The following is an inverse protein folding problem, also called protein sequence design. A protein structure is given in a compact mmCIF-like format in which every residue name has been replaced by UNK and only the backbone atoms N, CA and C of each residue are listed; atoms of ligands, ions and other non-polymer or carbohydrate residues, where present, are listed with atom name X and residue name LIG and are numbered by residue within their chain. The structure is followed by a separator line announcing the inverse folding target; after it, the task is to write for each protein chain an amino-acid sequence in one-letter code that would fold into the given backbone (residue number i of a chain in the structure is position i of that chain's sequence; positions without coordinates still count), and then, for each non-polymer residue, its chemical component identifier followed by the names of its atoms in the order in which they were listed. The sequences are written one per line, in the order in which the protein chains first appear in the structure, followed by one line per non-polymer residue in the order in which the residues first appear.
data_IF_655816345354
#
_entry.id   IF_655816345354
#
_cell.length_a   1.000
_cell.length_b   1.000
_cell.length_c   1.000
_cell.angle_alpha   90.00
_cell.angle_beta   90.00
_cell.angle_gamma   90.00
#
_symmetry.space_group_name_H-M   'P 1'
#
loop_
_entity.id
_entity.type
_entity.pdbx_description
1 polymer ?
#
# COMPACT_ATOMS: atom_id res chain seq x y z
N UNK A 1 26.72 41.64 -83.69
CA UNK A 1 25.70 40.99 -84.48
C UNK A 1 25.74 39.76 -83.82
N UNK A 2 23.75 39.79 -83.58
CA UNK A 2 23.42 38.43 -83.58
C UNK A 2 24.05 37.46 -82.88
N UNK A 3 23.37 36.50 -82.10
CA UNK A 3 21.91 36.07 -81.27
C UNK A 3 21.62 35.63 -80.58
N UNK A 4 19.96 36.12 -79.98
CA UNK A 4 19.70 35.60 -78.89
C UNK A 4 19.22 34.31 -78.45
N UNK A 5 19.67 33.02 -77.68
CA UNK A 5 19.38 32.06 -77.58
C UNK A 5 18.69 31.88 -76.19
N UNK A 6 17.18 31.77 -76.19
CA UNK A 6 16.41 31.70 -74.81
C UNK A 6 16.52 30.17 -75.05
N UNK A 7 17.52 29.49 -73.63
CA UNK A 7 16.96 28.31 -73.20
C UNK A 7 16.72 27.96 -71.94
N UNK A 8 14.86 27.74 -71.83
CA UNK A 8 13.84 27.73 -70.87
C UNK A 8 14.10 26.34 -70.65
N UNK A 9 14.92 26.42 -69.08
CA UNK A 9 15.51 24.85 -68.82
C UNK A 9 14.49 24.91 -67.67
N UNK A 10 13.76 24.38 -68.21
CA UNK A 10 12.24 22.96 -67.11
C UNK A 10 12.39 22.37 -66.09
N UNK A 11 12.63 23.18 -65.23
CA UNK A 11 12.59 22.64 -64.08
C UNK A 11 11.94 21.61 -63.14
N UNK A 12 12.10 20.82 -63.38
CA UNK A 12 10.95 19.24 -63.27
C UNK A 12 11.35 19.34 -61.98
N UNK A 13 10.17 19.71 -60.99
CA UNK A 13 10.25 19.64 -59.22
C UNK A 13 10.24 17.92 -59.02
N UNK A 14 11.02 17.60 -59.15
CA UNK A 14 10.58 16.04 -58.65
C UNK A 14 10.51 15.99 -56.99
N UNK A 15 9.07 15.74 -57.10
CA UNK A 15 8.15 15.82 -55.27
C UNK A 15 8.67 14.26 -55.07
N UNK A 16 9.56 14.00 -54.94
CA UNK A 16 9.65 12.66 -53.78
C UNK A 16 9.38 12.81 -52.35
N UNK A 17 7.65 12.46 -52.79
CA UNK A 17 6.70 12.12 -51.75
C UNK A 17 7.45 10.70 -50.90
N UNK A 18 8.31 11.21 -50.15
CA UNK A 18 8.30 10.29 -49.14
C UNK A 18 7.08 9.98 -48.48
N UNK A 19 6.53 9.04 -48.35
CA UNK A 19 5.14 8.52 -47.61
C UNK A 19 6.28 7.75 -46.42
N UNK A 20 6.50 8.26 -45.47
CA UNK A 20 6.84 8.02 -44.37
C UNK A 20 5.71 7.57 -44.25
N UNK A 21 4.75 6.22 -44.66
CA UNK A 21 4.21 5.31 -43.76
C UNK A 21 4.93 4.89 -42.13
N UNK A 22 4.77 5.76 -41.34
CA UNK A 22 4.86 5.65 -40.29
C UNK A 22 3.43 5.24 -39.71
N UNK A 23 3.41 3.63 -39.67
CA UNK A 23 2.83 2.56 -39.25
C UNK A 23 2.77 3.24 -37.85
N UNK A 24 2.18 4.46 -37.05
CA UNK A 24 2.32 4.62 -36.01
C UNK A 24 1.13 3.42 -35.91
N UNK A 25 1.60 2.11 -35.25
CA UNK A 25 0.84 1.44 -34.19
C UNK A 25 0.52 1.98 -32.85
N UNK A 26 -0.76 2.44 -33.67
CA UNK A 26 -1.28 2.87 -32.28
C UNK A 26 -1.58 1.80 -31.03
N UNK A 27 -0.76 2.14 -30.75
CA UNK A 27 -0.70 0.61 -29.36
C UNK A 27 -1.85 0.83 -28.90
N UNK A 28 -2.83 0.11 -29.00
CA UNK A 28 -4.16 -0.07 -29.08
C UNK A 28 -4.46 -0.65 -27.23
N UNK A 29 -3.40 -0.55 -26.69
CA UNK A 29 -2.96 -0.81 -25.14
C UNK A 29 -2.89 0.48 -24.26
N UNK A 30 -3.24 1.72 -25.12
CA UNK A 30 -2.88 2.92 -24.23
C UNK A 30 -4.37 3.55 -23.72
N UNK A 31 -5.30 2.44 -23.97
CA UNK A 31 -6.69 3.26 -23.80
C UNK A 31 -7.40 3.04 -22.87
N UNK A 32 -6.83 2.04 -22.05
CA UNK A 32 -7.63 0.94 -20.68
C UNK A 32 -7.00 1.70 -19.73
N UNK A 33 -7.59 2.60 -18.52
CA UNK A 33 -6.58 2.77 -17.54
C UNK A 33 -5.98 1.21 -16.87
N UNK A 34 -4.44 1.00 -16.37
CA UNK A 34 -4.33 -0.21 -16.22
C UNK A 34 -5.02 0.17 -14.39
N UNK A 35 -5.25 -0.62 -13.66
CA UNK A 35 -6.30 -0.93 -12.55
C UNK A 35 -5.49 -1.91 -11.35
N UNK A 36 -4.39 -1.85 -10.93
CA UNK A 36 -4.37 -2.21 -10.12
C UNK A 36 -5.41 -2.59 -8.47
N UNK A 37 -6.36 -1.70 -8.63
CA UNK A 37 -7.24 -1.90 -7.48
C UNK A 37 -8.52 -1.76 -7.74
N UNK A 38 -9.05 -2.26 -8.93
CA UNK A 38 -10.82 -1.71 -9.35
C UNK A 38 -11.51 -1.67 -8.45
N UNK A 39 -11.70 -0.42 -8.45
CA UNK A 39 -12.75 0.35 -7.14
C UNK A 39 -14.32 0.36 -7.55
N UNK A 40 -14.86 -0.44 -8.11
CA UNK A 40 -16.36 -0.59 -8.79
C UNK A 40 -17.05 -1.06 -7.91
N UNK A 41 -18.57 -0.71 -7.08
CA UNK A 41 -18.77 -0.94 -6.17
C UNK A 41 -19.84 -2.11 -6.57
N UNK A 42 -19.71 -3.11 -5.38
CA UNK A 42 -19.83 -4.75 -5.11
C UNK A 42 -18.79 -5.10 -5.49
N UNK A 43 -17.69 -4.98 -5.63
CA UNK A 43 -16.18 -6.02 -6.26
C UNK A 43 -16.03 -6.39 -4.63
N UNK A 44 -15.76 -7.51 -4.53
CA UNK A 44 -14.98 -8.11 -3.51
C UNK A 44 -14.07 -9.16 -3.44
N UNK A 45 -13.44 -9.01 -2.64
CA UNK A 45 -11.86 -9.99 -2.88
C UNK A 45 -12.47 -10.90 -1.19
N UNK A 46 -11.98 -12.13 -1.48
CA UNK A 46 -11.93 -13.29 -0.04
C UNK A 46 -10.04 -13.43 -0.04
N UNK A 47 -10.28 -12.88 1.43
CA UNK A 47 -8.55 -13.63 1.71
C UNK A 47 -8.64 -14.73 3.17
N UNK A 48 -7.65 -16.01 2.74
CA UNK A 48 -7.47 -16.93 3.52
C UNK A 48 -6.33 -16.04 4.73
N UNK A 49 -6.58 -15.76 6.00
CA UNK A 49 -5.81 -15.47 7.11
C UNK A 49 -5.25 -16.38 7.62
N UNK A 50 -3.90 -16.47 7.86
CA UNK A 50 -2.87 -17.36 8.18
C UNK A 50 -1.78 -16.39 9.47
N UNK A 51 -2.09 -17.45 10.44
CA UNK A 51 -0.11 -17.02 11.34
C UNK A 51 0.39 -18.08 10.97
N UNK A 52 1.37 -17.44 10.80
CA UNK A 52 2.32 -18.02 10.16
C UNK A 52 3.40 -17.93 11.88
N UNK A 53 3.74 -19.52 11.83
CA UNK A 53 4.19 -20.41 13.06
C UNK A 53 5.79 -20.46 12.64
N UNK A 54 6.72 -20.50 12.51
CA UNK A 54 8.13 -20.91 12.29
C UNK A 54 8.19 -22.31 13.06
N UNK A 55 8.52 -23.44 11.44
CA UNK A 55 8.86 -24.63 12.20
C UNK A 55 7.55 -25.06 11.98
N UNK A 56 6.19 -24.83 12.08
CA UNK A 56 5.19 -25.41 12.04
C UNK A 56 4.58 -24.89 10.75
N UNK A 57 3.33 -26.11 10.74
CA UNK A 57 2.06 -25.85 9.86
C UNK A 57 0.82 -24.35 10.40
N UNK A 58 1.34 -23.68 9.65
CA UNK A 58 0.70 -21.96 9.65
C UNK A 58 -0.81 -22.55 9.90
N UNK A 59 -1.56 -21.74 10.51
CA UNK A 59 -2.96 -21.78 11.55
C UNK A 59 -3.94 -21.03 10.47
N UNK A 60 -4.53 -21.62 9.94
CA UNK A 60 -5.56 -20.35 9.46
C UNK A 60 -6.82 -19.39 10.70
N UNK A 61 -7.11 -18.63 11.04
CA UNK A 61 -6.91 -17.39 11.16
C UNK A 61 -8.70 -17.04 10.84
N UNK A 62 -9.30 -17.59 9.68
CA UNK A 62 -10.51 -17.42 8.88
C UNK A 62 -10.68 -17.23 7.38
N UNK A 63 -11.43 -16.82 6.86
CA UNK A 63 -11.74 -15.65 5.53
C UNK A 63 -11.72 -14.33 5.75
N UNK A 64 -11.48 -13.48 5.28
CA UNK A 64 -12.16 -11.88 5.21
C UNK A 64 -12.65 -11.77 3.78
N UNK A 65 -13.77 -11.07 4.23
CA UNK A 65 -14.56 -11.03 3.24
C UNK A 65 -14.60 -9.28 3.04
N UNK A 66 -13.48 -8.93 1.85
CA UNK A 66 -13.47 -6.95 1.76
C UNK A 66 -14.14 -6.90 0.50
N UNK A 67 -14.72 -6.17 0.62
CA UNK A 67 -15.76 -5.55 -0.37
C UNK A 67 -16.12 -4.05 -0.77
N UNK A 68 -16.51 -3.56 -1.54
CA UNK A 68 -16.77 -2.00 -1.88
C UNK A 68 -17.72 -1.74 -1.82
N UNK A 69 -18.44 -1.34 -0.38
CA UNK A 69 -19.88 -0.85 -0.31
C UNK A 69 -20.82 0.28 -0.97
N UNK A 70 -19.77 1.32 -0.90
CA UNK A 70 -20.66 2.22 -1.55
C UNK A 70 -19.96 3.36 -1.30
N UNK A 71 -20.32 4.34 -2.48
CA UNK A 71 -19.37 5.79 -2.38
C UNK A 71 -19.50 6.51 -0.83
N UNK A 72 -18.55 7.22 -0.23
CA UNK A 72 -18.65 7.99 0.45
C UNK A 72 -17.95 9.48 0.61
N UNK A 73 -18.17 10.41 1.78
CA UNK A 73 -17.34 11.51 1.19
C UNK A 73 -16.94 11.93 2.45
N UNK A 74 -15.29 11.88 2.49
CA UNK A 74 -15.04 13.03 3.68
C UNK A 74 -14.34 14.13 3.04
N UNK A 75 -14.13 15.21 3.79
CA UNK A 75 -14.47 16.56 3.69
C UNK A 75 -14.30 17.28 2.18
N UNK A 76 -15.54 16.71 1.78
CA UNK A 76 -15.83 17.54 0.66
C UNK A 76 -15.41 16.20 -1.16
N UNK A 77 -14.67 15.73 -0.42
CA UNK A 77 -14.26 14.54 -1.43
C UNK A 77 -14.42 12.87 -1.52
N UNK A 78 -15.26 12.74 -2.30
CA UNK A 78 -15.58 11.09 -3.08
C UNK A 78 -14.86 10.24 -2.97
N UNK A 79 -14.92 9.26 -2.12
CA UNK A 79 -14.39 8.27 -2.14
C UNK A 79 -15.30 7.01 -2.12
N UNK A 80 -14.17 5.57 -2.26
CA UNK A 80 -14.89 3.90 -2.27
C UNK A 80 -15.14 3.77 -0.56
N UNK A 81 -16.67 3.59 -0.30
CA UNK A 81 -15.78 3.04 1.01
C UNK A 81 -15.90 1.16 1.28
N UNK A 82 -14.75 0.98 1.54
CA UNK A 82 -14.57 -0.65 2.02
C UNK A 82 -15.00 -1.10 3.19
N UNK A 83 -15.06 -2.48 3.41
CA UNK A 83 -15.76 -2.95 4.56
C UNK A 83 -15.88 -4.54 4.32
N UNK A 84 -16.30 -5.23 5.61
CA UNK A 84 -15.70 -6.39 5.70
C UNK A 84 -17.09 -7.20 6.36
N UNK A 85 -17.50 -8.23 6.25
CA UNK A 85 -18.85 -8.73 6.89
C UNK A 85 -18.52 -9.08 8.35
N UNK A 86 -17.28 -9.32 8.62
CA UNK A 86 -17.78 -9.37 10.45
C UNK A 86 -15.71 -8.73 10.42
N UNK A 87 -15.59 -8.83 11.58
CA UNK A 87 -14.45 -8.09 12.17
C UNK A 87 -12.86 -9.18 11.49
N UNK A 88 -12.11 -8.07 10.37
CA UNK A 88 -11.30 -9.20 10.17
C UNK A 88 -9.91 -9.38 10.35
N UNK A 89 -9.66 -10.85 10.62
CA UNK A 89 -8.50 -10.83 10.85
C UNK A 89 -7.48 -10.66 10.57
N UNK A 90 -7.16 -10.23 9.31
CA UNK A 90 -6.40 -9.91 8.19
C UNK A 90 -5.86 -8.30 8.43
N UNK A 91 -4.39 -8.18 9.03
CA UNK A 91 -4.23 -6.65 8.66
C UNK A 91 -4.10 -5.72 7.53
N UNK A 92 -4.22 -5.94 6.38
CA UNK A 92 -4.14 -5.27 4.98
C UNK A 92 -6.06 -5.47 5.23
N UNK A 93 -7.00 -6.21 5.22
CA UNK A 93 -8.52 -5.93 5.11
C UNK A 93 -8.58 -5.17 5.95
N UNK A 94 -8.14 -4.94 7.62
CA UNK A 94 -8.50 -4.45 8.93
C UNK A 94 -8.43 -2.88 8.58
N UNK A 95 -7.56 -2.86 7.73
CA UNK A 95 -6.35 -1.17 7.34
C UNK A 95 -7.45 -0.31 6.19
N UNK A 96 -8.14 -1.33 5.46
CA UNK A 96 -8.87 -0.53 4.39
C UNK A 96 -10.33 -0.62 4.65
N UNK A 97 -10.75 -1.70 5.53
CA UNK A 97 -12.32 -1.70 5.71
C UNK A 97 -12.93 -0.28 6.47
N UNK A 98 -12.50 0.46 7.22
CA UNK A 98 -13.12 2.01 7.76
C UNK A 98 -12.33 2.64 7.00
N UNK A 99 -11.78 2.78 6.09
CA UNK A 99 -11.24 4.28 5.17
C UNK A 99 -12.11 4.18 4.09
N UNK A 100 -11.99 5.47 3.71
CA UNK A 100 -12.43 5.81 2.15
C UNK A 100 -10.97 5.66 1.47
N UNK A 101 -11.29 4.69 0.40
CA UNK A 101 -10.36 4.58 -1.05
C UNK A 101 -10.67 5.53 -2.20
N UNK A 102 -9.70 5.59 -2.79
CA UNK A 102 -9.93 6.15 -4.22
C UNK A 102 -8.68 6.06 -5.33
N UNK A 103 -8.98 5.97 -6.25
CA UNK A 103 -7.50 6.19 -6.70
C UNK A 103 -7.18 7.62 -7.44
N UNK A 104 -5.78 8.07 -7.61
CA UNK A 104 -5.47 9.35 -7.45
C UNK A 104 -4.45 9.37 -8.76
N UNK A 105 -4.51 9.83 -9.67
CA UNK A 105 -3.55 9.66 -10.95
C UNK A 105 -3.44 8.14 -11.02
N UNK A 106 -2.39 7.22 -10.69
CA UNK A 106 -1.85 6.34 -10.78
C UNK A 106 -1.63 5.78 -9.07
N UNK A 107 -1.92 6.08 -8.19
CA UNK A 107 -2.02 6.09 -7.08
C UNK A 107 -3.35 5.20 -6.33
N UNK A 108 -3.12 4.62 -5.45
CA UNK A 108 -4.41 4.06 -4.82
C UNK A 108 -4.14 4.61 -3.47
N UNK A 109 -4.85 5.54 -2.66
CA UNK A 109 -5.31 6.22 -1.72
C UNK A 109 -6.40 6.48 -0.86
N UNK A 110 -5.91 6.62 0.64
CA UNK A 110 -6.80 6.12 1.54
C UNK A 110 -6.46 7.43 2.89
N UNK A 111 -8.09 7.82 2.99
CA UNK A 111 -8.08 8.42 3.60
C UNK A 111 -9.31 7.97 5.53
N UNK A 112 -8.62 8.22 6.05
CA UNK A 112 -9.29 8.12 7.57
C UNK A 112 -8.43 7.86 8.73
N UNK A 113 -8.14 6.58 9.24
CA UNK A 113 -7.29 6.31 10.19
C UNK A 113 -6.79 4.85 10.14
N UNK A 114 -4.89 4.87 10.37
CA UNK A 114 -4.48 3.44 10.43
C UNK A 114 -4.77 3.45 11.78
N UNK A 115 -5.03 2.00 12.38
CA UNK A 115 -5.36 1.47 13.50
C UNK A 115 -4.32 0.37 14.01
N UNK A 116 -3.40 0.35 15.13
CA UNK A 116 -2.57 -0.71 15.37
C UNK A 116 -2.48 -1.03 16.80
N UNK A 117 -3.18 -2.29 17.24
CA UNK A 117 -3.37 -2.45 18.83
C UNK A 117 -1.53 -2.44 19.25
N UNK A 118 -1.28 -2.22 20.35
CA UNK A 118 0.18 -1.81 20.45
C UNK A 118 0.04 -2.57 22.31
N UNK A 119 0.81 -3.81 22.12
CA UNK A 119 0.70 -4.27 23.83
C UNK A 119 1.27 -3.87 24.73
N UNK A 120 0.76 -3.32 25.78
CA UNK A 120 0.64 -2.12 27.29
C UNK A 120 0.17 -0.71 26.99
N UNK A 121 -0.36 -0.57 25.52
CA UNK A 121 -0.97 0.85 25.71
C UNK A 121 -2.53 0.60 25.74
N UNK A 122 -3.15 1.48 26.64
CA UNK A 122 -4.68 1.50 26.88
C UNK A 122 -5.72 1.39 25.66
N UNK A 123 -5.04 2.44 24.76
CA UNK A 123 -5.90 2.46 23.43
C UNK A 123 -4.59 2.48 22.70
N UNK A 124 -5.38 1.59 21.24
CA UNK A 124 -4.53 1.69 19.69
C UNK A 124 -3.62 2.78 19.78
N UNK A 125 -2.82 3.09 19.18
CA UNK A 125 -2.08 3.67 17.80
C UNK A 125 -3.21 3.76 17.08
N UNK A 126 -3.59 4.90 16.98
CA UNK A 126 -4.35 6.04 15.79
C UNK A 126 -3.37 6.72 14.89
N UNK A 127 -3.36 6.92 13.63
CA UNK A 127 -2.59 7.26 12.86
C UNK A 127 -3.75 8.14 11.86
N UNK A 128 -3.81 9.59 11.72
CA UNK A 128 -4.84 9.93 10.98
C UNK A 128 -3.99 9.57 9.43
N UNK A 129 -4.67 9.02 8.23
CA UNK A 129 -4.87 9.15 6.89
C UNK A 129 -5.22 10.29 5.99
N UNK A 130 -4.48 10.81 5.56
CA UNK A 130 -5.14 12.11 4.60
C UNK A 130 -4.57 12.02 2.89
N UNK A 131 -5.18 11.04 2.02
CA UNK A 131 -5.34 10.80 1.13
C UNK A 131 -3.76 9.64 1.02
N UNK A 132 -3.00 9.31 1.90
CA UNK A 132 -2.38 7.97 1.89
C UNK A 132 -2.09 7.32 0.76
N UNK A 133 -1.06 7.40 0.34
CA UNK A 133 -0.85 6.52 -1.53
C UNK A 133 0.08 5.42 -0.32
N UNK A 134 -0.69 3.98 -0.53
CA UNK A 134 -0.66 2.92 -0.50
C UNK A 134 0.10 2.38 -1.11
N UNK A 135 -0.47 2.61 -2.34
CA UNK A 135 0.44 1.90 -3.77
C UNK A 135 0.55 3.28 -4.74
N UNK A 136 1.40 3.07 -5.69
CA UNK A 136 1.49 3.86 -7.08
C UNK A 136 2.07 2.80 -7.98
N UNK A 137 1.23 3.24 -9.09
CA UNK A 137 1.75 2.21 -10.83
C UNK A 137 3.12 2.60 -10.74
N UNK A 138 2.96 3.53 -11.73
CA UNK A 138 4.44 3.77 -12.41
C UNK A 138 5.47 5.05 -11.21
N UNK A 139 5.40 4.65 -9.76
CA UNK A 139 6.91 4.07 -9.23
C UNK A 139 7.80 3.77 -9.15
N UNK A 140 9.21 4.15 -9.33
CA UNK A 140 10.70 3.45 -9.86
C UNK A 140 10.91 2.42 -8.33
N UNK A 141 11.04 1.54 -7.95
CA UNK A 141 11.76 0.53 -7.42
C UNK A 141 12.33 1.44 -6.01
N UNK A 142 12.35 0.91 -4.78
CA UNK A 142 12.89 1.09 -3.60
C UNK A 142 12.78 3.30 -3.77
N UNK A 143 11.63 3.68 -4.11
CA UNK A 143 11.08 4.78 -3.86
C UNK A 143 10.03 5.14 -3.19
N UNK A 144 10.13 6.07 -1.54
CA UNK A 144 9.08 6.23 -0.99
C UNK A 144 7.89 6.94 -1.65
N UNK A 145 6.73 6.40 -1.53
CA UNK A 145 5.49 6.86 -1.83
C UNK A 145 4.39 7.74 -1.73
N UNK A 146 4.42 7.90 -0.49
CA UNK A 146 4.01 8.28 0.48
C UNK A 146 4.42 8.25 2.12
N UNK A 147 4.22 9.30 2.93
CA UNK A 147 4.78 9.44 4.32
C UNK A 147 4.08 10.36 5.33
N UNK A 148 3.91 9.93 6.43
CA UNK A 148 3.18 11.06 7.32
C UNK A 148 4.29 10.75 8.62
N UNK A 149 3.90 11.15 9.98
CA UNK A 149 4.69 11.38 10.73
C UNK A 149 4.20 12.00 11.90
N UNK A 150 4.28 11.96 13.15
CA UNK A 150 3.72 13.04 14.81
C UNK A 150 4.30 12.23 15.73
N UNK A 151 3.16 12.56 16.81
CA UNK A 151 3.72 12.41 18.16
C UNK A 151 2.11 12.15 18.51
N UNK A 152 1.95 10.71 19.19
CA UNK A 152 0.97 10.70 20.09
C UNK A 152 1.41 10.69 21.29
N UNK A 153 0.10 11.04 22.59
CA UNK A 153 0.22 11.14 23.71
C UNK A 153 -0.92 10.58 24.36
N UNK A 154 -0.28 9.37 25.04
CA UNK A 154 -0.82 8.20 26.12
C UNK A 154 -0.43 8.89 27.66
N UNK A 155 -1.38 8.34 28.35
CA UNK A 155 -0.97 7.53 29.90
C UNK A 155 -1.27 6.02 30.23
N UNK A 156 -0.23 5.38 30.48
CA UNK A 156 -0.26 4.31 30.72
C UNK A 156 0.18 3.72 32.55
N UNK A 157 -0.35 3.47 33.06
CA UNK A 157 0.00 3.13 34.65
C UNK A 157 0.13 4.60 35.14
N UNK A 158 -0.38 5.61 35.11
CA UNK A 158 0.29 7.03 35.67
C UNK A 158 0.85 7.34 34.78
N UNK A 159 1.83 6.86 34.04
CA UNK A 159 2.94 7.53 33.37
C UNK A 159 2.48 8.08 31.70
N UNK A 160 3.21 9.28 31.83
CA UNK A 160 2.57 9.50 30.59
C UNK A 160 3.67 9.60 29.68
N UNK A 161 3.53 8.87 28.26
CA UNK A 161 4.26 8.39 26.85
C UNK A 161 3.88 9.47 25.71
N UNK A 162 5.03 9.85 25.17
CA UNK A 162 5.01 10.29 23.80
C UNK A 162 5.42 9.14 23.16
N UNK A 163 4.69 8.93 21.71
CA UNK A 163 5.06 7.72 20.95
C UNK A 163 5.25 8.71 19.60
N UNK A 164 6.51 8.84 19.19
CA UNK A 164 6.55 9.43 17.99
C UNK A 164 6.40 8.04 16.83
N UNK A 165 6.05 8.33 16.06
CA UNK A 165 5.64 7.73 14.49
C UNK A 165 6.01 8.06 13.17
N UNK A 166 6.47 7.05 12.70
CA UNK A 166 6.68 7.61 11.32
C UNK A 166 5.86 6.18 10.50
N UNK A 167 4.79 6.49 9.51
CA UNK A 167 3.82 5.28 8.36
C UNK A 167 4.58 6.06 7.33
N UNK A 168 5.21 4.61 6.62
CA UNK A 168 5.73 5.58 4.98
C UNK A 168 5.31 4.32 4.20
N UNK A 169 4.91 4.26 3.00
CA UNK A 169 4.86 3.24 1.92
C UNK A 169 6.22 3.65 0.83
N UNK A 170 6.56 1.89 0.64
CA UNK A 170 7.62 2.38 -0.42
C UNK A 170 7.39 1.66 -1.77
N UNK A 171 7.27 2.07 -2.87
CA UNK A 171 7.45 1.26 -3.89
C UNK A 171 8.61 -0.12 -4.21
N UNK A 172 8.39 -1.43 -4.31
CA UNK A 172 9.39 -2.39 -4.37
C UNK A 172 9.51 -2.80 -6.22
N UNK A 173 9.87 -4.28 -5.88
CA UNK A 173 10.10 -4.44 -7.67
C UNK A 173 8.64 -4.72 -8.34
N UNK A 174 8.84 -4.58 -9.23
CA UNK A 174 7.88 -5.13 -10.19
C UNK A 174 7.83 -6.85 -10.64
N UNK A 175 7.32 -7.41 -10.57
CA UNK A 175 7.78 -9.05 -11.19
C UNK A 175 6.55 -9.52 -12.42
N UNK A 176 7.03 -9.86 -13.39
CA UNK A 176 6.24 -10.39 -14.55
C UNK A 176 5.51 -11.49 -13.80
N UNK A 177 5.40 -12.35 -13.12
CA UNK A 177 4.66 -13.18 -12.17
C UNK A 177 4.86 -13.55 -10.71
N UNK A 178 4.14 -13.45 -9.83
CA UNK A 178 4.26 -13.84 -8.49
C UNK A 178 3.21 -15.19 -8.26
N UNK A 179 3.79 -16.06 -7.72
CA UNK A 179 2.86 -17.38 -7.02
C UNK A 179 2.43 -17.02 -5.93
N UNK A 180 1.35 -16.84 -5.54
CA UNK A 180 0.57 -17.00 -4.23
C UNK A 180 -0.22 -18.19 -4.24
N UNK A 181 -0.27 -19.19 -2.77
CA UNK A 181 -0.85 -20.26 -2.44
C UNK A 181 -1.56 -21.27 -3.76
N UNK A 182 -0.63 -21.77 -4.64
CA UNK A 182 -0.65 -22.55 -5.86
C UNK A 182 -1.38 -21.32 -7.32
N UNK A 183 -1.47 -20.12 -7.08
CA UNK A 183 -1.72 -19.45 -8.07
C UNK A 183 -1.24 -18.80 -8.74
N UNK A 184 -0.80 -18.58 -9.95
CA UNK A 184 0.03 -17.71 -10.71
C UNK A 184 -0.66 -16.55 -10.97
N UNK A 185 -0.03 -15.73 -10.74
CA UNK A 185 -0.72 -13.93 -11.29
C UNK A 185 0.35 -12.91 -12.12
N UNK A 186 0.10 -13.12 -13.11
CA UNK A 186 0.75 -12.09 -14.02
C UNK A 186 1.10 -10.69 -13.47
N UNK A 187 1.84 -9.87 -14.01
CA UNK A 187 1.95 -8.66 -14.09
C UNK A 187 2.00 -7.61 -12.40
N UNK A 188 2.64 -8.25 -11.43
CA UNK A 188 2.83 -8.00 -10.07
C UNK A 188 3.70 -6.87 -9.78
N UNK A 189 2.85 -5.94 -8.94
CA UNK A 189 4.02 -5.10 -8.33
C UNK A 189 4.03 -4.80 -6.73
N UNK A 190 4.80 -4.79 -6.42
CA UNK A 190 5.06 -5.10 -5.20
C UNK A 190 5.56 -3.46 -4.06
N UNK A 191 4.59 -3.45 -2.91
CA UNK A 191 4.78 -2.13 -2.10
C UNK A 191 5.04 -2.99 -0.96
N UNK A 192 5.83 -1.93 0.23
CA UNK A 192 6.14 -2.26 1.66
C UNK A 192 5.59 -0.85 2.37
N UNK A 193 4.48 -1.19 3.31
CA UNK A 193 4.26 -0.27 4.23
C UNK A 193 5.05 -0.37 5.37
N UNK A 194 5.50 0.53 5.84
CA UNK A 194 6.32 0.50 7.39
C UNK A 194 6.07 1.23 8.18
N UNK A 195 5.67 1.02 9.75
CA UNK A 195 5.47 1.45 11.02
C UNK A 195 6.50 1.81 11.56
N UNK A 196 7.22 2.88 11.87
CA UNK A 196 8.46 2.81 13.16
C UNK A 196 7.54 3.73 14.02
N UNK A 197 8.18 3.17 15.65
CA UNK A 197 7.96 3.38 16.56
C UNK A 197 9.32 4.06 17.71
N UNK A 198 8.89 4.82 18.05
CA UNK A 198 10.10 5.57 19.24
C UNK A 198 9.13 5.49 20.64
N UNK A 199 8.93 4.80 21.74
CA UNK A 199 8.43 5.38 22.94
C UNK A 199 9.41 5.81 24.07
N UNK A 200 9.15 6.97 24.52
CA UNK A 200 9.95 7.83 25.53
C UNK A 200 8.74 8.00 26.94
N UNK A 201 8.89 7.78 27.93
CA UNK A 201 8.52 8.69 29.08
C UNK A 201 8.70 9.88 29.75
N UNK A 202 8.34 10.77 30.24
CA UNK A 202 9.18 12.26 30.83
C UNK A 202 8.35 12.13 32.31
N UNK A 203 8.80 11.44 33.69
CA UNK A 203 8.63 11.87 34.84
C UNK A 203 9.79 12.78 35.77
N UNK A 204 9.33 13.17 36.73
CA UNK A 204 10.44 14.30 37.16
C UNK A 204 11.38 14.94 36.67
N UNK A 205 11.41 15.46 34.99
CA UNK A 205 11.95 16.30 34.13
C UNK A 205 12.98 15.00 33.53
N UNK A 206 13.34 13.57 34.08
CA UNK A 206 14.22 12.92 33.70
C UNK A 206 13.15 12.02 32.40
N UNK A 207 13.75 12.11 31.51
CA UNK A 207 13.37 11.12 29.79
C UNK A 207 13.77 9.99 29.74
N UNK A 208 13.22 9.14 30.16
CA UNK A 208 13.46 7.24 29.38
C UNK A 208 12.83 7.13 28.35
N UNK A 209 14.01 6.33 27.23
CA UNK A 209 13.12 5.99 26.26
C UNK A 209 12.57 4.16 26.42
N UNK A 210 12.02 3.77 26.26
CA UNK A 210 10.82 2.27 26.72
C UNK A 210 10.91 1.83 25.36
N UNK A 211 10.68 2.02 24.12
CA UNK A 211 10.58 2.08 23.10
C UNK A 211 11.86 2.62 21.92
N UNK A 212 13.21 1.97 21.61
CA UNK A 212 14.33 2.59 20.28
C UNK A 212 13.48 3.06 19.40
N UNK A 213 13.69 4.11 18.14
CA UNK A 213 13.71 4.38 17.07
C UNK A 213 13.70 3.05 16.19
N UNK A 214 12.20 2.01 15.74
CA UNK A 214 12.43 0.75 15.17
C UNK A 214 11.23 0.70 14.27
N UNK A 215 11.56 -0.08 13.25
CA UNK A 215 10.37 -0.50 12.57
C UNK A 215 9.49 -2.05 13.30
N UNK A 216 8.13 -1.21 13.68
CA UNK A 216 7.21 -2.09 14.40
C UNK A 216 6.20 -2.84 13.63
N UNK A 217 6.20 -2.05 12.12
CA UNK A 217 5.05 -3.16 11.74
C UNK A 217 5.79 -2.92 10.36
N UNK A 218 5.78 -4.11 9.19
CA UNK A 218 5.98 -4.13 8.35
C UNK A 218 5.16 -4.97 7.08
N UNK A 219 3.91 -4.53 6.38
CA UNK A 219 3.46 -4.53 5.74
C UNK A 219 4.11 -5.20 4.05
N UNK A 220 4.53 -5.97 3.33
CA UNK A 220 4.42 -6.78 2.08
C UNK A 220 3.51 -7.14 1.14
N UNK A 221 2.79 -6.02 -0.18
CA UNK A 221 1.60 -6.19 -0.28
C UNK A 221 2.18 -6.34 -1.95
N UNK A 222 1.52 -7.35 -2.17
CA UNK A 222 1.42 -7.24 -3.50
C UNK A 222 0.05 -7.44 -4.41
N UNK A 223 0.01 -6.41 -4.90
CA UNK A 223 -0.76 -5.95 -6.35
C UNK A 223 -1.10 -6.77 -7.88
N UNK A 224 -1.61 -7.51 -8.16
CA UNK A 224 -2.00 -7.78 -9.62
C UNK A 224 -2.47 -7.01 -10.46
N UNK A 225 -2.29 -6.52 -12.00
CA UNK A 225 -2.61 -5.59 -12.72
C UNK A 225 -4.06 -6.05 -12.96
N UNK A 226 -5.34 -5.45 -12.81
CA UNK A 226 -6.86 -5.35 -12.91
C UNK A 226 -7.16 -6.21 -11.66
N UNK A 227 -6.74 -6.87 -11.00
CA UNK A 227 -7.18 -7.46 -9.98
C UNK A 227 -7.11 -6.99 -9.10
N UNK A 228 -5.98 -6.50 -8.17
CA UNK A 228 -6.13 -6.37 -6.60
C UNK A 228 -4.49 -6.24 -5.82
N UNK A 229 -4.86 -6.16 -4.81
CA UNK A 229 -4.06 -7.22 -3.45
C UNK A 229 -4.64 -8.66 -3.65
N UNK A 230 -2.93 -9.53 -4.28
CA UNK A 230 -3.19 -11.08 -4.19
C UNK A 230 -2.63 -11.50 -3.11
N UNK A 231 -1.78 -10.81 -1.87
CA UNK A 231 -1.15 -11.54 -1.10
C UNK A 231 -0.97 -10.24 -0.60
N UNK A 232 -0.50 -10.40 1.06
CA UNK A 232 -0.01 -9.64 1.86
C UNK A 232 0.75 -10.54 2.94
N UNK A 233 1.88 -10.04 3.45
CA UNK A 233 2.97 -10.58 4.61
C UNK A 233 3.03 -9.42 5.45
N UNK A 234 2.82 -9.62 6.66
CA UNK A 234 2.58 -8.96 7.90
C UNK A 234 3.62 -8.77 8.91
N UNK A 235 4.55 -8.48 9.31
CA UNK A 235 5.43 -8.83 10.10
C UNK A 235 5.00 -7.77 11.65
N UNK A 236 4.97 -8.15 12.27
CA UNK A 236 4.24 -7.07 13.87
C UNK A 236 5.70 -7.46 14.80
N UNK A 237 6.77 -6.86 14.82
CA UNK A 237 7.18 -7.21 15.64
C UNK A 237 7.92 -5.93 16.48
N UNK A 238 9.23 -5.98 17.23
CA UNK A 238 9.25 -5.05 18.57
C UNK A 238 10.42 -6.19 19.41
N UNK A 239 11.23 -4.83 20.37
CA UNK A 239 11.95 -5.21 21.14
C UNK A 239 12.73 -3.77 22.05
N UNK A 240 12.63 -4.60 23.20
CA UNK A 240 12.36 -3.58 24.86
C UNK A 240 13.07 -3.78 25.39
N UNK A 241 13.48 -2.88 26.18
CA UNK A 241 14.45 -3.51 27.38
C UNK A 241 13.73 -4.42 28.10
N UNK A 242 13.85 -5.69 28.78
CA UNK A 242 13.96 -6.42 29.86
C UNK A 242 13.25 -6.10 30.71
N UNK A 243 14.03 -5.02 31.76
CA UNK A 243 13.39 -4.44 32.62
C UNK A 243 12.47 -3.54 32.37
N UNK A 244 12.02 -2.73 31.37
CA UNK A 244 11.09 -1.99 30.99
C UNK A 244 9.78 -2.93 30.93
N UNK A 245 10.05 -4.08 30.16
CA UNK A 245 8.52 -5.08 30.07
C UNK A 245 8.35 -5.90 30.85
N UNK A 246 9.36 -6.06 32.02
CA UNK A 246 8.63 -6.62 33.02
C UNK A 246 7.84 -5.10 33.96
N UNK A 247 8.40 -4.39 34.06
CA UNK A 247 7.75 -2.81 34.66
C UNK A 247 6.12 -2.74 34.04
N UNK A 248 5.77 -2.70 32.86
CA UNK A 248 4.68 -2.88 31.87
C UNK A 248 4.23 -4.46 31.78
N UNK A 249 4.62 -5.02 32.59
CA UNK A 249 3.97 -6.76 32.36
C UNK A 249 3.88 -7.19 30.88
N UNK A 250 4.32 -6.78 29.71
CA UNK A 250 4.38 -7.19 28.55
C UNK A 250 5.78 -7.86 27.85
N UNK A 251 5.49 -8.55 26.66
CA UNK A 251 6.90 -9.23 26.52
C UNK A 251 7.97 -8.05 26.10
N UNK A 252 9.13 -8.58 26.39
CA UNK A 252 10.54 -8.22 25.92
C UNK A 252 10.75 -7.70 24.44
N UNK A 253 10.25 -8.97 23.84
CA UNK A 253 9.91 -9.29 22.23
C UNK A 253 9.08 -10.02 21.66
N UNK A 254 8.28 -9.35 21.02
CA UNK A 254 7.35 -10.19 19.86
C UNK A 254 8.03 -9.96 18.34
N UNK A 255 7.97 -11.32 17.82
CA UNK A 255 7.73 -11.31 16.25
C UNK A 255 6.49 -12.31 16.01
N UNK A 256 5.64 -11.76 15.34
CA UNK A 256 4.35 -12.26 14.97
C UNK A 256 4.51 -12.07 13.10
N UNK A 257 3.71 -13.19 12.87
CA UNK A 257 4.06 -12.90 11.22
C UNK A 257 2.38 -13.42 10.55
N UNK A 258 1.55 -12.80 9.95
CA UNK A 258 0.36 -13.32 9.13
C UNK A 258 0.33 -13.24 7.84
N UNK A 259 -0.10 -14.02 7.21
CA UNK A 259 -0.07 -13.86 5.66
C UNK A 259 -1.69 -14.16 5.47
N UNK A 260 -2.35 -13.26 4.52
CA UNK A 260 -3.35 -12.46 3.68
C UNK A 260 -2.90 -13.28 2.11
N UNK A 261 -3.84 -14.55 1.88
CA UNK A 261 -3.93 -14.79 0.57
C UNK A 261 -5.68 -14.85 -0.09
N UNK A 262 -5.19 -14.23 -1.44
CA UNK A 262 -6.40 -13.77 -2.15
C UNK A 262 -6.70 -15.49 -3.00
N UNK A 263 -8.29 -15.73 -1.90
CA UNK A 263 -8.48 -17.01 -2.76
C UNK A 263 -9.69 -16.72 -3.37
N UNK A 264 -10.78 -15.90 -3.40
CA UNK A 264 -11.84 -15.64 -4.70
C UNK A 264 -11.95 -14.08 -4.63
N UNK A 265 -12.90 -13.71 -5.65
CA UNK A 265 -13.08 -12.43 -6.24
C UNK A 265 -13.88 -12.10 -6.99
N UNK A 266 -14.79 -11.32 -6.79
CA UNK A 266 -15.70 -10.50 -7.81
C UNK A 266 -15.42 -9.14 -8.64
N UNK A 267 -15.29 -8.78 -9.69
CA UNK A 267 -15.20 -7.40 -10.10
C UNK A 267 -16.44 -7.73 -11.43
N UNK A 268 -17.24 -6.30 -11.25
CA UNK A 268 -17.84 -5.77 -12.03
C UNK A 268 -17.30 -5.18 -13.17
#
# INVERSE_FOLDING_TARGET
MKTKLILASLLAVILSSCSHSSTDDVDLSDGIPTVYMPLTNGNYWDYDVQQVTPGAVNSSLGIDHLFIANDTVISGVTYKKMKTTAMPNGFFSNTLRNNGVKISGSSLVATGTFTLPFPGLTTPIQINLNNFAFFKENASANTEISSTSGTLHQTVSGYPLDIDYTLKSVAQETLASYNSNGVTYPNVKKTRLILNLKITTTSSGITATLLTDQPVLTLNEYFAKNLGNVYTNTLFHYDINASVATSFGIPATISQTEEEFLTTYHLN
#
